data_IF_832309441134
#
_entry.id   IF_832309441134
#
_cell.length_a   1.000
_cell.length_b   1.000
_cell.length_c   1.000
_cell.angle_alpha   90.00
_cell.angle_beta   90.00
_cell.angle_gamma   90.00
#
_symmetry.space_group_name_H-M   'P 1'
#
loop_
_entity.id
_entity.type
_entity.pdbx_description
1 polymer ?
#
# COMPACT_ATOMS: atom_id res chain seq x y z
N UNK A 1 12.58 -4.41 -10.51
CA UNK A 1 11.12 -4.69 -10.37
C UNK A 1 11.60 -5.85 -10.51
N UNK A 2 10.86 -7.18 -9.30
CA UNK A 2 10.93 -8.07 -9.69
C UNK A 2 9.63 -8.94 -8.97
N UNK A 3 9.14 -10.11 -9.40
CA UNK A 3 7.81 -10.76 -8.88
C UNK A 3 8.08 -11.31 -7.45
N UNK A 4 7.33 -11.27 -6.74
CA UNK A 4 7.33 -11.69 -5.21
C UNK A 4 7.42 -13.30 -5.10
N UNK A 5 8.16 -13.89 -3.75
CA UNK A 5 8.28 -15.35 -3.85
C UNK A 5 8.53 -15.22 -2.67
N UNK A 6 7.68 -16.77 -2.22
CA UNK A 6 7.51 -16.86 -1.03
C UNK A 6 8.67 -16.98 -0.11
N UNK A 7 8.46 -16.63 1.14
CA UNK A 7 9.90 -16.55 2.33
C UNK A 7 10.59 -15.62 1.67
N UNK A 8 10.92 -14.67 0.65
CA UNK A 8 11.77 -13.37 0.78
C UNK A 8 11.82 -12.25 1.37
N UNK A 9 13.06 -12.27 1.69
CA UNK A 9 12.67 -10.40 2.99
C UNK A 9 13.42 -9.76 1.67
N UNK A 10 12.15 -8.41 1.55
CA UNK A 10 12.07 -7.48 1.14
C UNK A 10 13.10 -6.50 1.68
N UNK A 11 13.89 -6.08 -0.12
CA UNK A 11 15.17 -5.38 0.25
C UNK A 11 14.55 -4.11 -0.38
N UNK A 12 15.93 -3.32 0.19
CA UNK A 12 15.93 -1.59 0.00
C UNK A 12 15.73 -1.43 -1.54
N UNK A 13 15.45 -0.83 -2.05
CA UNK A 13 15.51 -0.12 -3.51
C UNK A 13 14.91 -1.43 -4.50
N UNK A 14 14.37 -1.63 -4.15
CA UNK A 14 13.37 -2.96 -4.80
C UNK A 14 11.95 -3.23 -5.43
N UNK A 15 11.38 -3.29 -6.37
CA UNK A 15 9.96 -3.24 -6.52
C UNK A 15 9.25 -4.88 -6.47
N UNK A 16 8.86 -5.18 -5.65
CA UNK A 16 7.95 -6.91 -5.82
C UNK A 16 6.64 -6.36 -6.41
N UNK A 17 6.32 -7.09 -7.14
CA UNK A 17 4.76 -7.79 -7.91
C UNK A 17 4.18 -8.86 -6.96
N UNK A 18 2.70 -8.89 -7.03
CA UNK A 18 2.25 -10.19 -6.64
C UNK A 18 2.13 -10.72 -7.88
N UNK A 19 2.95 -12.22 -8.31
CA UNK A 19 2.38 -13.16 -9.00
C UNK A 19 0.44 -13.21 -9.54
N UNK A 20 0.77 -13.42 -10.86
CA UNK A 20 -0.61 -13.83 -10.87
C UNK A 20 -1.64 -14.64 -10.27
N UNK A 21 -2.87 -14.34 -9.79
CA UNK A 21 -3.35 -14.88 -9.26
C UNK A 21 -3.07 -15.11 -7.75
N UNK A 22 -2.42 -14.60 -7.31
CA UNK A 22 -1.83 -14.33 -5.46
C UNK A 22 -2.11 -13.48 -4.87
N UNK A 23 -2.08 -13.62 -3.66
CA UNK A 23 -2.40 -12.16 -2.57
C UNK A 23 -0.11 -11.97 -2.03
N UNK A 24 -0.10 -10.82 -1.77
CA UNK A 24 0.75 -10.79 -0.98
C UNK A 24 0.68 -10.36 -0.06
N UNK A 25 1.21 -10.57 1.14
CA UNK A 25 1.00 -10.42 2.29
C UNK A 25 2.73 -10.30 3.47
N UNK A 26 2.80 -9.59 4.40
CA UNK A 26 3.88 -9.42 5.07
C UNK A 26 4.10 -10.63 6.26
N UNK A 27 4.71 -11.03 6.52
CA UNK A 27 5.20 -12.46 7.69
C UNK A 27 5.37 -11.90 8.76
N UNK A 28 5.56 -12.38 10.06
CA UNK A 28 5.89 -12.05 11.52
C UNK A 28 7.13 -12.01 11.38
N UNK A 29 7.92 -12.73 10.51
CA UNK A 29 9.43 -12.55 10.27
C UNK A 29 9.99 -11.46 9.15
N UNK A 30 8.85 -10.86 8.92
CA UNK A 30 9.01 -9.42 7.68
C UNK A 30 9.59 -10.18 6.27
N UNK A 31 9.27 -11.55 5.93
CA UNK A 31 9.46 -11.96 4.67
C UNK A 31 8.25 -12.06 3.99
N UNK A 32 8.15 -12.17 2.81
CA UNK A 32 7.26 -12.19 1.51
C UNK A 32 6.41 -13.57 1.91
N UNK A 33 4.90 -13.50 2.58
CA UNK A 33 3.98 -14.69 2.34
C UNK A 33 3.21 -14.62 0.80
N UNK A 34 2.78 -15.69 0.30
CA UNK A 34 2.28 -15.67 -0.89
C UNK A 34 0.58 -16.52 -0.65
N UNK A 35 -0.26 -16.63 -1.11
CA UNK A 35 -1.39 -16.75 -0.57
C UNK A 35 -2.04 -17.22 -2.24
N UNK A 36 -3.31 -18.14 -2.39
CA UNK A 36 -3.99 -18.49 -3.80
C UNK A 36 -5.44 -16.98 -3.39
N UNK A 37 -5.36 -15.96 -4.65
CA UNK A 37 -6.28 -15.31 -5.10
C UNK A 37 -7.16 -16.44 -4.92
N UNK A 38 -8.48 -16.90 -4.18
CA UNK A 38 -9.54 -17.09 -4.28
C UNK A 38 -11.01 -16.46 -4.22
N UNK A 39 -11.87 -16.94 -4.44
CA UNK A 39 -12.82 -16.22 -4.66
C UNK A 39 -13.89 -15.32 -3.03
N UNK A 40 -13.13 -16.80 -2.23
CA UNK A 40 -13.46 -16.28 -0.56
C UNK A 40 -12.16 -15.02 0.03
N UNK A 41 -11.10 -15.32 -0.92
CA UNK A 41 -9.92 -14.31 -0.09
C UNK A 41 -10.43 -12.67 0.48
N UNK A 42 -9.70 -12.26 1.29
CA UNK A 42 -9.89 -10.96 1.67
C UNK A 42 -9.55 -10.14 0.34
N UNK A 43 -9.95 -9.08 0.46
CA UNK A 43 -9.54 -8.17 -0.22
C UNK A 43 -7.94 -7.98 -1.02
N UNK A 44 -7.26 -8.40 -1.86
CA UNK A 44 -5.82 -8.69 -1.99
C UNK A 44 -5.06 -6.99 -1.84
N UNK A 45 -5.56 -6.16 -1.80
CA UNK A 45 -4.82 -4.95 -1.20
C UNK A 45 -4.76 -4.30 0.24
N UNK A 46 -6.33 -5.15 0.41
CA UNK A 46 -6.30 -4.79 1.73
C UNK A 46 -5.40 -5.27 2.62
N UNK A 47 -5.56 -6.84 1.91
CA UNK A 47 -4.16 -7.74 3.07
C UNK A 47 -3.09 -7.37 2.43
N UNK A 48 -2.46 -7.07 1.96
CA UNK A 48 -1.46 -6.94 1.47
C UNK A 48 -0.72 -5.64 2.40
N UNK A 49 -1.75 -4.47 2.73
CA UNK A 49 -1.47 -3.32 3.00
C UNK A 49 -1.98 -3.24 4.85
N UNK A 50 -2.95 -4.45 5.09
CA UNK A 50 -3.18 -4.64 6.75
C UNK A 50 -1.68 -5.28 7.29
N UNK A 51 -1.30 -6.02 6.32
CA UNK A 51 -0.17 -7.22 7.10
C UNK A 51 1.02 -6.17 7.32
N UNK A 52 1.61 -5.02 6.40
CA UNK A 52 2.69 -4.25 6.46
C UNK A 52 2.30 -3.14 7.54
N UNK A 53 0.86 -3.05 7.64
CA UNK A 53 0.89 -2.22 8.69
C UNK A 53 1.08 -3.21 10.22
N UNK A 54 1.06 -4.60 10.77
CA UNK A 54 1.01 -5.23 11.36
C UNK A 54 2.40 -4.94 11.98
N UNK A 55 3.28 -4.90 10.46
CA UNK A 55 4.68 -5.42 10.74
C UNK A 55 5.67 -4.23 10.97
N UNK A 56 5.48 -3.15 10.24
CA UNK A 56 6.01 -1.92 9.85
C UNK A 56 5.39 -0.76 11.03
N UNK A 57 3.73 -0.59 11.09
CA UNK A 57 3.79 0.18 11.83
C UNK A 57 3.71 1.35 10.80
N UNK A 58 3.80 2.89 11.56
CA UNK A 58 4.46 3.90 11.13
C UNK A 58 5.33 3.84 10.27
N UNK A 59 6.25 2.92 9.77
CA UNK A 59 6.99 3.12 8.57
C UNK A 59 6.30 2.77 7.35
N UNK A 60 4.87 2.53 7.48
CA UNK A 60 4.23 2.01 6.76
C UNK A 60 3.69 3.15 5.22
N UNK A 61 3.99 3.83 4.29
CA UNK A 61 3.43 4.25 3.05
C UNK A 61 2.57 3.84 2.84
N UNK A 62 0.89 3.59 2.36
CA UNK A 62 -0.02 3.16 1.63
C UNK A 62 -0.55 4.41 0.57
N UNK A 63 -0.47 3.43 -0.61
CA UNK A 63 -1.10 4.18 -2.07
C UNK A 63 -2.02 3.24 -2.57
N UNK A 64 -2.57 3.83 -2.11
CA UNK A 64 -4.10 3.92 -3.09
C UNK A 64 -4.33 4.50 -4.67
N UNK A 65 -4.27 3.63 -5.83
CA UNK A 65 -4.17 4.42 -7.01
C UNK A 65 -5.73 4.05 -7.81
N UNK A 66 -5.81 4.48 -8.89
CA UNK A 66 -6.83 4.20 -9.70
C UNK A 66 -7.59 3.11 -9.99
N UNK A 67 -8.89 2.14 -9.89
CA UNK A 67 -9.09 1.36 -9.68
C UNK A 67 -10.72 0.82 -9.59
N UNK A 68 -10.87 -0.24 -9.42
CA UNK A 68 -12.88 -0.60 -9.52
C UNK A 68 -12.98 -1.13 -8.04
N UNK A 69 -14.19 -0.98 -7.45
CA UNK A 69 -14.07 -1.38 -5.84
C UNK A 69 -14.42 -0.80 -4.67
N UNK A 70 -13.69 -1.30 -3.60
CA UNK A 70 -13.00 -0.76 -2.71
C UNK A 70 -12.01 -1.19 -1.71
N UNK A 71 -11.04 -2.38 -2.72
CA UNK A 71 -9.89 -2.54 -2.58
C UNK A 71 -8.48 -1.94 -2.10
N UNK A 72 -8.26 -1.66 -0.75
CA UNK A 72 -7.47 -0.86 -0.30
C UNK A 72 -7.74 0.46 0.78
N UNK A 73 -9.34 0.30 0.77
CA UNK A 73 -10.24 1.22 2.04
C UNK A 73 -9.90 0.52 3.47
N UNK A 74 -9.69 -0.42 3.91
CA UNK A 74 -9.82 -1.19 4.53
C UNK A 74 -8.10 -1.12 5.44
N UNK A 75 -7.34 -1.22 4.28
CA UNK A 75 -5.36 -1.43 4.55
C UNK A 75 -5.29 -0.03 5.15
N UNK A 76 -5.48 1.01 3.98
CA UNK A 76 -5.72 2.46 4.96
C UNK A 76 -6.11 2.43 6.15
N UNK A 77 -6.96 2.60 6.12
CA UNK A 77 -7.36 2.24 7.45
C UNK A 77 -6.46 1.88 9.15
N UNK A 78 -6.06 0.82 8.48
CA UNK A 78 -4.91 -0.19 9.24
C UNK A 78 -3.70 1.28 9.25
N UNK A 79 -3.36 0.87 8.01
CA UNK A 79 -2.18 1.47 8.30
C UNK A 79 -2.04 3.68 9.07
N UNK A 80 -3.48 3.62 8.91
CA UNK A 80 -4.25 5.18 9.86
C UNK A 80 -3.65 4.61 11.50
N UNK A 81 -4.30 3.85 11.92
CA UNK A 81 -4.30 2.93 12.95
C UNK A 81 -2.91 3.14 14.00
N UNK A 82 -2.08 2.65 13.00
CA UNK A 82 -0.64 1.90 13.31
C UNK A 82 0.08 3.68 12.94
N UNK A 83 -0.35 4.70 12.51
CA UNK A 83 0.16 5.72 12.68
C UNK A 83 1.03 6.04 11.35
N UNK A 84 1.01 4.88 10.09
CA UNK A 84 1.59 5.55 8.68
C UNK A 84 0.83 6.45 7.55
N UNK A 85 1.66 6.50 6.89
CA UNK A 85 0.99 7.69 6.09
C UNK A 85 0.32 7.35 4.46
N UNK A 86 -0.93 7.75 4.73
CA UNK A 86 -1.52 7.24 3.31
C UNK A 86 -1.83 8.31 2.26
N UNK A 87 -1.80 8.12 1.20
CA UNK A 87 -2.15 9.01 -0.01
C UNK A 87 -2.88 7.68 -0.81
N UNK A 88 -3.24 9.04 -1.29
CA UNK A 88 -4.78 8.51 -2.48
C UNK A 88 -4.49 9.26 -3.50
N UNK A 89 -4.27 8.23 -5.05
CA UNK A 89 -4.55 9.09 -6.16
C UNK A 89 -5.92 9.96 -6.40
N UNK A 90 -5.92 11.35 -6.71
CA UNK A 90 -7.23 11.92 -6.85
C UNK A 90 -8.69 11.58 -7.96
N UNK A 91 -9.67 10.97 -7.29
CA UNK A 91 -10.75 10.72 -7.89
C UNK A 91 -10.76 11.17 -9.42
N UNK A 92 -10.75 13.22 -9.49
CA UNK A 92 -10.56 13.62 -10.58
C UNK A 92 -9.53 13.41 -11.50
N UNK A 93 -8.50 12.39 -11.72
CA UNK A 93 -7.55 12.28 -12.57
C UNK A 93 -7.47 10.32 -12.43
N UNK A 94 -8.29 10.07 -11.81
CA UNK A 94 -8.51 8.25 -11.61
C UNK A 94 -9.56 7.97 -12.97
N UNK A 95 -8.53 7.32 -13.72
CA UNK A 95 -9.41 6.27 -15.05
C UNK A 95 -10.36 5.46 -14.24
N UNK A 96 -10.53 4.88 -13.68
CA UNK A 96 -11.33 4.43 -12.49
C UNK A 96 -11.36 4.88 -11.40
N UNK A 97 -12.67 6.00 -11.11
CA UNK A 97 -12.06 6.78 -9.58
C UNK A 97 -12.74 6.01 -8.80
N UNK A 98 -13.62 4.71 -8.90
CA UNK A 98 -14.31 3.88 -7.45
C UNK A 98 -12.81 3.60 -6.50
N UNK A 99 -12.14 3.30 -6.22
CA UNK A 99 -11.28 2.31 -5.31
C UNK A 99 -10.51 3.95 -4.94
N UNK A 100 -10.55 4.91 -5.58
CA UNK A 100 -9.74 5.74 -4.74
C UNK A 100 -10.99 6.60 -4.49
N UNK A 101 -12.25 6.92 -4.49
CA UNK A 101 -13.14 7.41 -4.07
C UNK A 101 -13.54 7.23 -2.51
N UNK A 102 -14.02 5.26 -2.86
CA UNK A 102 -14.19 4.45 -1.24
C UNK A 102 -13.06 5.33 -0.29
N UNK A 103 -11.81 4.99 -0.77
CA UNK A 103 -10.70 4.77 0.40
C UNK A 103 -10.68 6.49 0.50
N UNK A 104 -10.84 7.68 -0.09
CA UNK A 104 -11.39 8.95 0.27
C UNK A 104 -12.15 8.82 1.15
N UNK A 105 -13.74 8.66 1.19
CA UNK A 105 -14.70 8.67 1.71
C UNK A 105 -14.36 7.58 3.30
N UNK A 106 -13.71 6.66 2.98
CA UNK A 106 -13.88 5.39 4.45
C UNK A 106 -12.51 5.79 5.54
N UNK A 107 -11.82 6.32 4.61
CA UNK A 107 -10.36 6.23 5.68
C UNK A 107 -9.60 8.09 5.67
N UNK A 108 -10.14 9.00 5.40
CA UNK A 108 -9.77 10.35 5.60
C UNK A 108 -8.28 10.90 4.85
N UNK A 109 -7.48 10.02 3.85
CA UNK A 109 -6.11 9.96 3.67
C UNK A 109 -5.53 11.27 3.82
N UNK A 110 -4.17 11.24 4.39
CA UNK A 110 -3.33 12.12 4.73
C UNK A 110 -2.90 13.36 3.29
N UNK A 111 -3.15 12.63 1.94
CA UNK A 111 -2.69 13.22 1.10
C UNK A 111 -3.66 12.46 -0.12
N UNK A 112 -4.41 13.62 -1.12
CA UNK A 112 -5.44 13.39 -2.53
C UNK A 112 -4.54 13.94 -3.37
N UNK A 113 -3.64 13.70 -4.63
CA UNK A 113 -2.87 14.44 -5.14
C UNK A 113 -3.48 13.72 -6.81
N UNK A 114 -2.48 14.11 -7.43
CA UNK A 114 -3.05 13.22 -8.67
C UNK A 114 -1.63 12.90 -9.06
N UNK A 115 -1.95 11.58 -10.15
CA UNK A 115 -0.54 10.54 -9.98
C UNK A 115 0.42 10.80 -10.36
N UNK A 116 1.12 11.89 -10.65
CA UNK A 116 2.53 12.67 -11.55
C UNK A 116 2.88 13.63 -10.12
N UNK A 117 2.17 13.52 -9.30
CA UNK A 117 2.31 14.21 -7.88
C UNK A 117 3.05 12.90 -6.92
N UNK A 118 2.40 11.87 -7.21
CA UNK A 118 2.73 10.70 -6.40
C UNK A 118 4.25 10.50 -6.29
N UNK A 119 4.73 10.38 -7.03
CA UNK A 119 6.25 10.23 -6.69
C UNK A 119 7.51 10.72 -5.85
N UNK A 120 6.95 12.63 -6.57
CA UNK A 120 7.22 13.35 -5.39
C UNK A 120 7.20 13.48 -4.59
N UNK A 121 6.32 13.04 -3.89
CA UNK A 121 5.48 13.09 -2.37
C UNK A 121 6.05 11.96 -2.06
N UNK A 122 6.06 10.59 -2.47
CA UNK A 122 7.21 9.51 -1.93
C UNK A 122 8.63 9.79 -1.48
N UNK A 123 8.89 10.51 -2.20
CA UNK A 123 10.71 10.68 -2.52
C UNK A 123 10.81 11.73 -0.57
N UNK A 124 9.96 13.01 -0.97
CA UNK A 124 9.81 13.90 -0.04
C UNK A 124 9.39 13.25 1.27
N UNK A 125 8.78 12.58 1.84
CA UNK A 125 8.20 12.24 2.83
C UNK A 125 9.38 11.19 3.69
N UNK A 126 9.98 10.19 2.71
CA UNK A 126 10.83 9.50 3.23
C UNK A 126 11.80 10.07 3.85
N UNK A 127 12.79 11.12 2.66
CA UNK A 127 13.77 12.46 2.46
C UNK A 127 13.48 13.11 4.46
N UNK A 128 12.49 13.34 4.44
CA UNK A 128 12.21 13.73 5.73
C UNK A 128 12.20 13.11 7.10
N UNK A 129 11.40 11.47 7.08
CA UNK A 129 11.62 10.57 7.86
C UNK A 129 13.07 10.37 8.06
N UNK A 130 14.16 10.37 7.32
CA UNK A 130 15.18 9.86 7.44
C UNK A 130 15.90 11.18 8.64
N UNK A 131 16.59 10.27 9.88
CA UNK A 131 17.27 11.25 10.30
C UNK A 131 18.63 11.47 9.79
N UNK A 132 19.13 13.12 9.42
CA UNK A 132 20.12 13.50 8.55
C UNK A 132 21.19 12.69 9.41
N UNK A 133 22.01 11.85 9.39
CA UNK A 133 23.21 11.45 9.83
C UNK A 133 24.27 12.82 9.39
N UNK A 134 24.26 13.43 10.72
CA UNK A 134 25.60 14.45 10.85
C UNK A 134 26.84 13.88 10.33
#
# INVERSE_FOLDING_TARGET
MTIAREGLLPAASTSYVAPVHKCIRIEADGTLGLSELTRDAADPADLALESAAAIYGKKVIGVVLSGEGHDGTRGLNQIAARGGVRIVQSPSDSRRPQMPSSAVLGDHPNYVVMVDEIAPLLVRIVQASTPRSC
#
